data_IF_497427037097
#
_entry.id   IF_497427037097
#
_cell.length_a   1.000
_cell.length_b   1.000
_cell.length_c   1.000
_cell.angle_alpha   90.00
_cell.angle_beta   90.00
_cell.angle_gamma   90.00
#
_symmetry.space_group_name_H-M   'P 1'
#
loop_
_entity.id
_entity.type
_entity.pdbx_description
1 polymer ?
#
# COMPACT_ATOMS: atom_id res chain seq x y z
N UNK A 1 -14.96 -14.94 4.28
CA UNK A 1 -14.27 -14.89 3.06
C UNK A 1 -14.34 -12.80 2.37
N UNK A 2 -15.40 -12.27 1.95
CA UNK A 2 -15.64 -11.56 2.20
C UNK A 2 -15.30 -10.65 3.36
N UNK A 3 -16.33 -10.98 4.44
CA UNK A 3 -15.79 -9.94 5.56
C UNK A 3 -14.57 -9.62 6.05
N UNK A 4 -13.47 -10.89 5.97
CA UNK A 4 -12.36 -10.20 6.10
C UNK A 4 -11.39 -9.69 5.34
N UNK A 5 -12.13 -9.44 3.73
CA UNK A 5 -11.63 -8.15 2.99
C UNK A 5 -12.10 -7.35 3.20
N UNK A 6 -13.34 -7.09 3.50
CA UNK A 6 -14.01 -5.93 3.85
C UNK A 6 -13.50 -5.20 5.50
N UNK A 7 -13.24 -6.12 6.43
CA UNK A 7 -12.26 -5.50 7.43
C UNK A 7 -10.70 -5.15 6.88
N UNK A 8 -9.68 -5.97 6.01
CA UNK A 8 -8.78 -5.12 5.10
C UNK A 8 -9.31 -3.90 4.87
N UNK A 9 -10.02 -3.72 4.33
CA UNK A 9 -10.33 -2.79 3.44
C UNK A 9 -10.32 -1.34 4.07
N UNK A 10 -10.69 -1.57 5.36
CA UNK A 10 -10.79 -0.34 6.44
C UNK A 10 -9.71 -0.55 7.32
N UNK A 11 -9.45 -1.43 7.33
CA UNK A 11 -8.17 -0.98 8.14
C UNK A 11 -7.19 -0.66 7.36
N UNK A 12 -6.88 -0.54 6.33
CA UNK A 12 -6.00 -0.19 5.03
C UNK A 12 -6.44 1.17 4.71
N UNK A 13 -7.68 1.89 4.07
CA UNK A 13 -8.31 2.83 4.38
C UNK A 13 -8.23 4.07 5.59
N UNK A 14 -7.80 3.17 6.65
CA UNK A 14 -7.77 4.00 7.98
C UNK A 14 -6.18 4.40 8.07
N UNK A 15 -5.46 3.67 7.87
CA UNK A 15 -3.76 3.48 7.61
C UNK A 15 -3.41 4.63 6.59
N UNK A 16 -4.18 4.65 5.24
CA UNK A 16 -4.22 5.62 4.35
C UNK A 16 -4.29 6.81 4.54
N UNK A 17 -5.61 6.80 5.41
CA UNK A 17 -5.62 8.50 5.45
C UNK A 17 -4.88 8.90 7.05
N UNK A 18 -4.08 8.36 7.85
CA UNK A 18 -2.99 8.70 8.73
C UNK A 18 -1.62 9.22 7.74
N UNK A 19 -1.59 8.53 6.69
CA UNK A 19 -0.53 9.09 6.24
C UNK A 19 -0.84 11.08 5.88
N UNK A 20 -1.80 11.70 6.08
CA UNK A 20 -2.16 12.81 5.80
C UNK A 20 -1.67 13.76 7.17
N UNK A 21 -2.08 13.42 7.98
CA UNK A 21 -1.56 14.21 9.55
C UNK A 21 -0.42 13.59 9.89
N UNK A 22 0.35 12.63 9.80
CA UNK A 22 1.76 12.41 9.80
C UNK A 22 2.37 13.48 9.04
N UNK A 23 2.08 13.43 7.69
CA UNK A 23 3.19 14.33 6.72
C UNK A 23 3.16 15.44 7.01
N UNK A 24 2.00 16.10 7.12
CA UNK A 24 1.29 17.87 7.13
C UNK A 24 1.55 18.20 8.81
N UNK A 25 1.53 16.87 9.62
CA UNK A 25 2.65 17.71 10.82
C UNK A 25 3.86 17.31 11.05
N UNK A 26 4.35 16.67 10.40
CA UNK A 26 5.72 16.84 10.17
C UNK A 26 6.42 18.01 9.15
N UNK A 27 5.48 18.51 8.35
CA UNK A 27 5.81 19.77 7.80
C UNK A 27 5.57 20.82 8.49
N UNK A 28 4.62 20.75 9.25
CA UNK A 28 4.64 21.99 10.38
C UNK A 28 5.45 22.56 11.61
N UNK A 29 6.31 20.97 11.85
CA UNK A 29 7.13 21.40 12.82
C UNK A 29 8.52 21.77 12.21
N UNK A 30 8.71 21.11 11.17
CA UNK A 30 9.76 21.43 10.10
C UNK A 30 9.30 22.15 8.92
N UNK A 31 9.18 23.25 8.93
CA UNK A 31 8.85 24.01 7.39
C UNK A 31 9.90 24.68 6.25
N UNK A 32 11.05 23.98 6.30
CA UNK A 32 12.51 24.15 5.68
C UNK A 32 12.62 22.59 5.37
N UNK A 33 11.66 21.85 5.30
CA UNK A 33 12.14 20.36 4.90
C UNK A 33 12.57 20.14 3.57
N UNK A 34 12.57 20.68 2.81
CA UNK A 34 13.38 21.04 0.99
C UNK A 34 12.68 19.32 0.63
N UNK A 35 14.32 18.76 -0.06
CA UNK A 35 13.83 17.19 -0.38
C UNK A 35 13.75 16.43 0.44
N UNK A 36 14.04 16.41 1.84
CA UNK A 36 13.45 15.56 3.05
C UNK A 36 11.96 15.20 3.01
N UNK A 37 11.25 15.71 2.37
CA UNK A 37 9.72 15.95 2.84
C UNK A 37 9.38 14.48 1.95
N UNK A 38 10.32 14.03 0.68
CA UNK A 38 10.00 13.10 0.19
C UNK A 38 10.30 11.06 1.29
N UNK A 39 11.45 12.20 1.80
CA UNK A 39 11.85 10.84 2.56
C UNK A 39 10.62 10.45 3.96
N UNK A 40 10.46 11.69 4.64
CA UNK A 40 9.43 11.56 5.46
C UNK A 40 7.71 10.98 5.21
N UNK A 41 7.55 11.07 3.53
CA UNK A 41 6.81 10.46 3.54
C UNK A 41 6.97 9.24 2.90
N UNK A 42 8.01 8.68 2.57
CA UNK A 42 8.32 7.08 1.67
C UNK A 42 8.98 6.32 3.40
N UNK A 43 9.26 6.73 4.76
CA UNK A 43 9.19 6.85 5.83
C UNK A 43 8.22 5.84 6.84
N UNK A 44 6.95 7.07 6.17
CA UNK A 44 5.71 7.13 7.03
C UNK A 44 5.14 6.14 6.17
N UNK A 45 5.03 6.08 4.54
CA UNK A 45 4.32 4.72 3.96
C UNK A 45 4.84 3.30 4.19
N UNK A 46 6.44 3.45 4.09
CA UNK A 46 6.57 2.59 4.84
C UNK A 46 6.73 1.74 6.01
N UNK A 47 6.21 2.82 6.91
CA UNK A 47 5.90 2.10 8.74
C UNK A 47 5.17 1.27 8.22
N UNK A 48 3.66 2.57 7.62
CA UNK A 48 2.47 1.95 7.80
C UNK A 48 1.92 1.01 7.04
N UNK A 49 2.95 0.46 6.13
CA UNK A 49 2.90 -0.70 5.10
C UNK A 49 3.25 -2.50 6.24
N UNK A 50 4.43 -1.72 6.69
CA UNK A 50 5.06 -2.70 7.71
C UNK A 50 3.50 -3.28 8.80
N UNK A 51 3.02 -2.21 9.22
CA UNK A 51 2.04 -1.97 10.25
C UNK A 51 0.53 -2.78 9.80
N UNK A 52 -0.02 -2.70 8.51
CA UNK A 52 -0.93 -2.90 7.78
C UNK A 52 -0.92 -4.47 7.56
N UNK A 53 0.57 -4.67 6.91
CA UNK A 53 1.20 -6.53 7.04
C UNK A 53 1.48 -7.49 7.94
N UNK A 54 1.73 -6.76 9.43
CA UNK A 54 1.26 -7.19 10.53
C UNK A 54 0.01 -7.60 11.16
N UNK A 55 -0.61 -6.81 10.79
CA UNK A 55 -2.41 -6.60 11.46
C UNK A 55 -2.91 -7.88 10.33
N UNK A 56 -3.26 -7.53 9.05
CA UNK A 56 -3.85 -8.26 8.12
C UNK A 56 -2.96 -9.74 7.68
N UNK A 57 -1.87 -9.83 7.59
CA UNK A 57 -1.69 -11.43 7.13
C UNK A 57 -1.72 -12.32 8.13
N UNK A 58 -1.79 -13.14 7.31
CA UNK A 58 -2.44 -14.90 8.31
C UNK A 58 -1.08 -15.93 7.58
N UNK A 59 -0.38 -15.18 6.65
CA UNK A 59 0.57 -16.49 6.02
C UNK A 59 1.65 -16.87 7.11
N UNK A 60 2.17 -18.04 6.74
CA UNK A 60 3.66 -17.82 6.92
C UNK A 60 5.05 -16.85 6.71
N UNK A 61 6.09 -16.83 7.28
CA UNK A 61 6.52 -15.64 7.08
C UNK A 61 7.52 -15.41 5.90
N UNK A 62 7.75 -16.59 5.46
CA UNK A 62 8.57 -16.27 4.02
C UNK A 62 7.39 -16.48 3.03
N UNK A 63 6.37 -16.51 3.08
CA UNK A 63 5.47 -15.60 1.92
C UNK A 63 4.44 -14.64 2.28
N UNK A 64 4.83 -13.97 3.67
CA UNK A 64 4.72 -12.54 3.94
C UNK A 64 5.24 -11.76 3.66
N UNK A 65 6.25 -12.16 3.40
CA UNK A 65 7.91 -11.24 2.93
C UNK A 65 7.35 -11.09 1.38
N UNK A 66 7.90 -12.45 1.23
CA UNK A 66 7.36 -12.37 -0.81
C UNK A 66 6.25 -11.58 -0.74
N UNK A 67 4.51 -11.84 -0.48
CA UNK A 67 3.92 -10.85 -0.74
C UNK A 67 4.26 -8.96 -0.18
N UNK A 68 5.05 -9.08 0.45
CA UNK A 68 5.38 -7.51 0.69
C UNK A 68 6.57 -6.85 -0.50
N UNK A 69 7.11 -7.67 -0.31
CA UNK A 69 8.33 -7.05 -2.07
C UNK A 69 7.83 -7.38 -3.02
N UNK A 70 6.78 -7.91 -3.41
CA UNK A 70 5.96 -8.29 -4.63
C UNK A 70 5.16 -6.90 -4.64
N UNK A 71 4.24 -6.11 -3.67
CA UNK A 71 3.32 -5.01 -3.44
C UNK A 71 3.88 -4.01 -3.36
N UNK A 72 5.28 -3.84 -2.80
CA UNK A 72 6.41 -2.77 -2.52
C UNK A 72 6.48 -2.67 -4.23
N UNK A 73 6.97 -3.08 -4.94
CA UNK A 73 7.53 -3.13 -6.19
C UNK A 73 6.21 -2.74 -6.95
N UNK A 74 5.17 -3.13 -6.89
CA UNK A 74 4.09 -2.73 -8.30
C UNK A 74 3.88 -1.19 -7.47
N UNK A 75 3.29 -1.38 -5.97
CA UNK A 75 3.32 0.25 -5.74
C UNK A 75 4.13 1.19 -6.33
N UNK A 76 5.34 0.78 -6.15
CA UNK A 76 6.64 1.87 -6.91
C UNK A 76 6.34 2.24 -8.02
N UNK A 77 5.91 1.42 -9.00
CA UNK A 77 6.04 1.66 -10.41
C UNK A 77 4.41 2.46 -10.82
N UNK A 78 3.49 1.96 -10.32
CA UNK A 78 2.21 2.84 -9.81
C UNK A 78 2.42 4.41 -9.50
N UNK A 79 3.32 4.52 -8.48
CA UNK A 79 4.23 6.13 -7.96
C UNK A 79 4.33 7.24 -8.57
N UNK A 80 4.99 6.04 -9.95
CA UNK A 80 5.80 6.92 -11.16
C UNK A 80 4.53 7.14 -12.06
N UNK A 81 3.94 6.04 -12.19
CA UNK A 81 2.71 6.29 -13.56
C UNK A 81 2.31 7.49 -13.11
N UNK A 82 1.76 7.69 -11.59
CA UNK A 82 0.85 8.38 -11.02
C UNK A 82 1.68 9.99 -11.23
N UNK A 83 2.24 9.90 -10.74
CA UNK A 83 3.58 11.00 -10.74
C UNK A 83 3.45 11.32 -12.35
N UNK A 84 3.90 10.66 -12.94
CA UNK A 84 4.21 11.10 -14.55
C UNK A 84 3.05 11.13 -15.55
N UNK A 85 1.32 10.99 -14.77
CA UNK A 85 -0.02 11.08 -15.55
C UNK A 85 -0.08 12.32 -15.03
N UNK A 86 0.02 12.59 -14.06
CA UNK A 86 -0.53 13.92 -13.10
C UNK A 86 0.27 15.05 -13.36
N UNK A 87 1.66 15.04 -13.53
CA UNK A 87 2.43 16.54 -14.01
C UNK A 87 2.48 17.28 -14.57
N UNK A 88 1.67 16.99 -15.55
CA UNK A 88 1.36 18.58 -16.43
C UNK A 88 0.08 18.22 -16.52
N UNK A 89 -0.75 17.90 -15.65
CA UNK A 89 -2.34 18.39 -15.45
C UNK A 89 -2.79 19.97 -14.52
N UNK A 90 -3.88 20.35 -14.87
CA UNK A 90 -4.42 21.66 -14.14
C UNK A 90 -4.62 20.81 -12.61
N UNK A 91 -4.60 19.58 -12.59
CA UNK A 91 -4.85 19.23 -10.85
C UNK A 91 -3.52 19.32 -10.22
N UNK A 92 -2.27 19.14 -10.48
CA UNK A 92 -0.69 19.94 -9.97
C UNK A 92 -0.88 21.36 -9.91
N UNK A 93 -0.99 21.98 -10.10
CA UNK A 93 -1.42 23.60 -9.77
C UNK A 93 -1.92 24.11 -8.19
N UNK A 94 -2.64 22.91 -7.75
CA UNK A 94 -3.66 23.70 -7.11
C UNK A 94 -3.23 23.03 -5.41
N UNK A 95 -2.91 23.73 -4.86
CA UNK A 95 -2.34 23.22 -2.83
C UNK A 95 -3.37 21.91 -1.91
N UNK A 96 -4.21 21.43 -2.63
CA UNK A 96 -4.84 20.41 -2.42
C UNK A 96 -4.59 18.82 -3.13
N UNK A 97 -3.87 19.17 -3.96
CA UNK A 97 -3.79 17.60 -4.90
C UNK A 97 -2.55 16.45 -4.47
N UNK A 98 -2.01 17.03 -3.47
CA UNK A 98 -0.89 16.41 -2.60
C UNK A 98 -1.65 15.58 -2.00
N UNK A 99 -2.78 15.51 -1.23
CA UNK A 99 -4.02 14.69 -0.63
C UNK A 99 -4.50 13.90 -1.62
N UNK A 100 -4.88 14.27 -2.47
CA UNK A 100 -5.42 12.83 -3.32
C UNK A 100 -4.22 12.04 -3.94
N UNK A 101 -3.54 12.34 -4.24
CA UNK A 101 -2.13 11.28 -4.88
C UNK A 101 -1.86 10.42 -3.06
N UNK A 102 -1.87 11.19 -1.90
CA UNK A 102 -1.38 10.11 -0.86
C UNK A 102 -3.00 8.92 -0.53
N UNK A 103 -4.06 9.95 -0.76
CA UNK A 103 -5.21 8.64 -0.40
C UNK A 103 -4.99 7.39 -1.96
N UNK A 104 -4.67 7.81 -2.97
CA UNK A 104 -4.48 7.37 -4.40
C UNK A 104 -4.27 6.03 -3.73
N UNK A 105 -2.69 6.59 -3.63
CA UNK A 105 -1.28 5.97 -3.58
C UNK A 105 -1.68 4.65 -2.40
N UNK A 106 -2.18 5.43 -1.24
CA UNK A 106 -2.67 4.25 0.16
C UNK A 106 -3.68 2.94 -0.56
N UNK A 107 -4.28 3.87 -1.38
CA UNK A 107 -5.51 3.20 -2.05
C UNK A 107 -5.40 1.78 -2.66
N UNK A 108 -4.34 2.29 -3.64
CA UNK A 108 -3.65 1.41 -4.69
C UNK A 108 -2.91 0.06 -3.94
N UNK A 109 -2.04 0.61 -2.73
CA UNK A 109 -1.55 -0.26 -1.55
C UNK A 109 -2.24 -1.34 -1.17
N UNK A 110 -3.38 -1.29 -0.65
CA UNK A 110 -4.15 -2.38 -0.12
C UNK A 110 -4.69 -2.82 -1.10
N UNK A 111 -5.41 -2.48 -2.36
CA UNK A 111 -5.62 -3.15 -3.62
C UNK A 111 -4.43 -4.46 -3.60
N UNK A 112 -3.51 -4.44 -4.01
CA UNK A 112 -2.60 -4.71 -4.37
C UNK A 112 -2.27 -6.43 -3.41
N UNK A 113 -1.93 -5.43 -2.21
CA UNK A 113 -1.92 -6.70 -0.99
C UNK A 113 -2.97 -7.53 -1.71
N UNK A 114 -4.01 -7.08 -1.23
CA UNK A 114 -5.25 -8.06 -0.83
C UNK A 114 -5.19 -8.87 -2.15
N UNK A 115 -5.02 -8.13 -3.95
CA UNK A 115 -4.77 -9.37 -4.77
C UNK A 115 -3.53 -10.65 -4.69
N UNK A 116 -2.56 -9.81 -4.51
CA UNK A 116 -1.36 -10.76 -3.97
C UNK A 116 -1.89 -12.12 -3.21
N UNK A 117 -2.12 -11.57 -2.23
CA UNK A 117 -2.90 -12.58 -1.19
C UNK A 117 -3.95 -13.42 -1.27
N UNK A 118 -4.91 -13.19 -2.27
CA UNK A 118 -5.52 -14.35 -2.97
C UNK A 118 -4.84 -14.76 -4.05
N UNK A 119 -3.68 -14.20 -4.84
CA UNK A 119 -3.33 -15.55 -5.53
C UNK A 119 -2.45 -16.21 -4.97
N UNK A 120 -1.79 -16.00 -3.56
CA UNK A 120 -1.20 -16.90 -3.04
C UNK A 120 -1.82 -17.88 -2.72
N UNK A 121 -3.44 -17.64 -1.77
CA UNK A 121 -4.31 -18.78 -1.70
C UNK A 121 -4.97 -19.84 -2.75
N UNK A 122 -4.72 -19.41 -3.88
CA UNK A 122 -5.74 -20.05 -4.84
C UNK A 122 -4.33 -20.83 -5.23
N UNK A 123 -2.80 -20.46 -5.60
CA UNK A 123 -2.19 -21.67 -5.80
C UNK A 123 -2.03 -22.42 -4.97
N UNK A 124 -2.02 -22.22 -3.12
CA UNK A 124 -2.16 -23.29 -2.57
C UNK A 124 -3.30 -24.07 -2.57
N UNK A 125 -4.42 -23.57 -2.90
CA UNK A 125 -5.75 -24.77 -3.26
C UNK A 125 -5.45 -25.04 -4.43
N UNK A 126 -5.01 -24.79 -5.40
CA UNK A 126 -4.64 -26.03 -6.43
C UNK A 126 -3.86 -26.82 -6.50
N UNK A 127 -2.84 -26.57 -5.49
CA UNK A 127 -1.71 -27.60 -5.18
C UNK A 127 -1.82 -28.63 -4.56
N UNK A 128 -2.76 -28.37 -3.27
CA UNK A 128 -3.50 -29.18 -2.45
C UNK A 128 -4.32 -30.19 -3.66
N UNK A 129 -5.46 -29.58 -4.40
CA UNK A 129 -6.37 -30.73 -5.19
C UNK A 129 -5.67 -31.38 -5.90
N UNK A 130 -4.59 -30.94 -6.75
CA UNK A 130 -3.39 -32.17 -7.35
C UNK A 130 -2.89 -32.89 -7.00
N UNK A 131 -2.35 -32.63 -5.44
CA UNK A 131 -1.62 -33.77 -4.53
C UNK A 131 -3.05 -34.63 -4.31
N UNK A 132 -4.24 -34.52 -4.48
CA UNK A 132 -5.25 -35.52 -3.78
C UNK A 132 -5.41 -36.04 -5.23
N UNK A 133 -5.46 -35.52 -6.27
CA UNK A 133 -5.81 -35.81 -7.53
C UNK A 133 -4.75 -37.53 -8.11
N UNK A 134 -3.39 -37.15 -7.11
CA UNK A 134 -2.27 -38.31 -7.28
C UNK A 134 -2.06 -38.93 -6.48
N UNK A 135 -2.77 -39.29 -5.54
CA UNK A 135 -3.20 -40.54 -4.87
C UNK A 135 -4.63 -41.43 -4.60
#
# INVERSE_FOLDING_TARGET
MQEKITIQYLIGVGLALLIIPIVEGALAVLPNIGWHFLTVMYFTVFTLQITFYYLTTNFKFGWTVLSFILNFIFWTFEQVIIEKTFHDSIIYNGENWKLGVYILGGLLWVTNKILIDKLFDLNKSIHKQSSRINT
#
